data_IF_638421512338
#
_entry.id   IF_638421512338
#
_cell.length_a   1.000
_cell.length_b   1.000
_cell.length_c   1.000
_cell.angle_alpha   90.00
_cell.angle_beta   90.00
_cell.angle_gamma   90.00
#
_symmetry.space_group_name_H-M   'P 1'
#
loop_
_entity.id
_entity.type
_entity.pdbx_description
1 polymer ?
#
# COMPACT_ATOMS: atom_id res chain seq x y z
N UNK A 1 9.18 -8.18 12.74
CA UNK A 1 7.84 -6.70 12.10
C UNK A 1 7.75 -7.12 10.53
N UNK A 2 6.60 -7.28 10.52
CA UNK A 2 6.18 -6.90 8.95
C UNK A 2 5.41 -5.93 8.64
N UNK A 3 6.20 -5.13 7.31
CA UNK A 3 6.07 -3.69 6.79
C UNK A 3 5.50 -4.34 5.59
N UNK A 4 4.29 -3.12 5.44
CA UNK A 4 4.19 -3.03 3.38
C UNK A 4 4.40 -1.67 3.37
N UNK A 5 4.74 -1.65 2.09
CA UNK A 5 5.11 -0.27 1.15
C UNK A 5 4.30 -0.34 -0.30
N UNK A 6 4.58 0.34 -1.23
CA UNK A 6 3.98 0.50 -2.50
C UNK A 6 5.26 0.31 -3.52
N UNK A 7 5.04 0.31 -4.86
CA UNK A 7 5.57 0.51 -6.22
C UNK A 7 5.50 2.28 -6.54
N UNK A 8 6.29 2.64 -6.31
CA UNK A 8 6.07 4.28 -6.76
C UNK A 8 5.71 4.33 -8.43
N UNK A 9 4.38 4.93 -8.58
CA UNK A 9 4.19 5.18 -9.94
C UNK A 9 4.10 6.59 -10.45
N UNK A 10 4.66 6.94 -11.94
CA UNK A 10 4.76 8.54 -12.20
C UNK A 10 5.72 9.54 -11.64
N UNK A 11 4.96 10.56 -10.48
CA UNK A 11 5.19 11.38 -9.24
C UNK A 11 4.91 11.36 -8.17
N UNK A 12 4.35 9.74 -7.60
CA UNK A 12 5.15 9.42 -6.45
C UNK A 12 5.78 9.48 -5.98
N UNK A 13 6.41 9.87 -4.56
CA UNK A 13 7.41 9.76 -3.84
C UNK A 13 8.16 8.08 -3.95
N UNK A 14 9.18 7.74 -4.10
CA UNK A 14 9.57 6.41 -4.18
C UNK A 14 10.28 5.94 -2.65
N UNK A 15 9.56 4.94 -2.26
CA UNK A 15 9.87 4.24 -1.09
C UNK A 15 10.97 3.50 -0.96
N UNK A 16 11.52 3.41 -1.90
CA UNK A 16 12.89 2.15 -2.30
C UNK A 16 13.73 2.09 -0.91
N UNK A 17 14.40 3.52 -0.51
CA UNK A 17 15.04 3.62 0.45
C UNK A 17 14.04 3.03 1.89
N UNK A 18 13.16 3.34 2.13
CA UNK A 18 12.37 2.56 3.29
C UNK A 18 12.43 1.17 3.20
N UNK A 19 12.25 0.43 2.06
CA UNK A 19 11.77 -1.22 1.72
C UNK A 19 13.29 -1.41 1.91
N UNK A 20 14.61 -1.00 1.75
CA UNK A 20 15.97 -1.38 2.04
C UNK A 20 16.11 -1.10 3.67
N UNK A 21 15.88 -0.28 3.75
CA UNK A 21 16.13 0.32 5.48
C UNK A 21 15.53 -1.10 5.91
N UNK A 22 13.77 -1.12 5.88
CA UNK A 22 13.58 -2.34 6.46
C UNK A 22 14.11 -3.49 6.42
N UNK A 23 14.57 -4.38 5.03
CA UNK A 23 14.92 -5.38 4.64
C UNK A 23 16.12 -5.81 5.58
N UNK A 24 17.36 -4.55 5.50
CA UNK A 24 18.74 -4.41 6.19
C UNK A 24 18.14 -4.76 8.20
N UNK A 25 17.01 -3.75 8.18
CA UNK A 25 16.54 -4.09 9.80
C UNK A 25 15.60 -5.94 9.93
N UNK A 26 15.63 -6.60 9.02
CA UNK A 26 15.11 -7.97 9.26
C UNK A 26 14.02 -7.75 9.18
N UNK A 27 13.12 -6.37 8.69
CA UNK A 27 11.58 -7.17 8.15
C UNK A 27 11.22 -7.49 7.18
N UNK A 28 10.06 -8.13 7.42
CA UNK A 28 8.91 -8.77 6.26
C UNK A 28 8.96 -7.93 5.37
N UNK A 29 9.14 -7.82 4.16
CA UNK A 29 8.97 -6.49 3.45
C UNK A 29 7.35 -6.81 2.25
N UNK A 30 6.55 -6.64 1.75
CA UNK A 30 5.40 -6.80 1.33
C UNK A 30 4.99 -5.38 0.27
N UNK A 31 4.35 -5.86 -0.56
CA UNK A 31 3.59 -4.84 -1.94
C UNK A 31 2.20 -4.86 -2.23
N UNK A 32 1.71 -3.65 -2.73
CA UNK A 32 0.10 -4.85 -3.50
C UNK A 32 0.08 -5.37 -4.26
N UNK A 33 -0.50 -6.06 -4.31
CA UNK A 33 -1.16 -7.18 -5.56
C UNK A 33 -2.56 -6.91 -5.79
N UNK A 34 -3.04 -5.99 -7.29
CA UNK A 34 -4.08 -5.78 -7.20
C UNK A 34 -4.94 -7.38 -7.88
N UNK A 35 -6.12 -7.32 -7.38
CA UNK A 35 -7.15 -8.64 -7.03
C UNK A 35 -7.55 -8.63 -8.72
N UNK A 36 -8.16 -10.05 -9.34
CA UNK A 36 -9.06 -9.81 -10.11
C UNK A 36 -10.46 -9.53 -10.25
N UNK A 37 -11.23 -9.04 -10.60
CA UNK A 37 -12.81 -8.87 -10.88
C UNK A 37 -13.10 -9.95 -9.35
N UNK A 38 -13.27 -11.09 -9.95
CA UNK A 38 -13.55 -12.19 -9.37
C UNK A 38 -13.68 -12.27 -7.93
N UNK A 39 -11.60 -12.44 -7.93
CA UNK A 39 -11.35 -12.31 -6.28
C UNK A 39 -11.77 -11.46 -5.48
N UNK A 40 -12.02 -10.13 -5.77
CA UNK A 40 -12.48 -8.82 -5.20
C UNK A 40 -13.79 -8.57 -4.91
N UNK A 41 -14.27 -9.52 -5.61
CA UNK A 41 -16.03 -9.59 -5.76
C UNK A 41 -16.50 -10.82 -4.37
N UNK A 42 -15.56 -11.38 -4.05
CA UNK A 42 -15.29 -12.55 -3.34
C UNK A 42 -14.90 -12.15 -2.08
N UNK A 43 -13.88 -11.09 -1.70
CA UNK A 43 -13.32 -11.01 -0.23
C UNK A 43 -13.43 -9.53 0.00
N UNK A 44 -14.17 -8.52 -0.97
CA UNK A 44 -14.19 -7.43 -1.21
C UNK A 44 -13.21 -5.91 -0.58
N UNK A 45 -12.28 -6.87 -1.60
CA UNK A 45 -10.93 -5.50 -1.16
C UNK A 45 -10.73 -5.88 -2.88
N UNK A 46 -9.96 -4.90 -3.25
CA UNK A 46 -9.31 -5.01 -4.99
C UNK A 46 -7.74 -5.33 -4.73
N UNK A 47 -7.05 -5.35 -3.81
CA UNK A 47 -5.72 -5.51 -3.17
C UNK A 47 -5.66 -6.52 -2.31
N UNK A 48 -4.54 -7.33 -2.36
CA UNK A 48 -3.45 -7.53 -1.06
C UNK A 48 -2.32 -7.45 -0.98
N UNK A 49 -1.87 -7.62 0.02
CA UNK A 49 -0.59 -7.37 0.39
C UNK A 49 0.33 -9.21 -0.08
N UNK A 50 1.54 -9.06 -0.86
CA UNK A 50 2.38 -10.21 -0.38
C UNK A 50 3.77 -9.69 -0.18
N UNK A 51 4.67 -10.63 0.15
CA UNK A 51 5.46 -10.50 0.87
C UNK A 51 6.57 -10.83 -0.28
N UNK A 52 7.51 -9.86 -0.30
CA UNK A 52 8.60 -9.91 -1.24
C UNK A 52 10.25 -10.47 -0.62
N UNK A 53 10.77 -11.46 -0.57
CA UNK A 53 12.31 -11.56 -0.15
C UNK A 53 13.26 -10.38 -0.75
N UNK A 54 14.43 -9.90 -0.03
CA UNK A 54 15.26 -9.14 -0.52
C UNK A 54 16.01 -9.21 -1.96
N UNK A 55 15.72 -8.92 -3.08
CA UNK A 55 16.68 -9.18 -4.03
C UNK A 55 15.53 -9.83 -4.99
N UNK A 56 14.53 -9.96 -4.45
CA UNK A 56 13.16 -10.61 -5.43
C UNK A 56 11.92 -9.33 -6.26
N UNK A 57 12.32 -8.26 -6.20
CA UNK A 57 11.18 -7.41 -6.40
C UNK A 57 11.18 -7.05 -7.69
N UNK A 58 12.42 -7.70 -8.40
CA UNK A 58 12.79 -7.53 -9.71
C UNK A 58 12.03 -8.75 -10.56
N UNK A 59 11.67 -9.54 -9.66
CA UNK A 59 10.94 -10.93 -10.06
C UNK A 59 9.06 -10.75 -9.66
N UNK A 60 9.00 -9.92 -9.41
CA UNK A 60 7.29 -9.37 -8.76
C UNK A 60 6.80 -9.20 -9.51
N UNK A 61 5.30 -9.63 -10.45
CA UNK A 61 5.06 -8.87 -11.40
C UNK A 61 4.10 -7.81 -11.03
N UNK A 62 3.54 -7.95 -10.17
CA UNK A 62 2.98 -6.76 -9.15
C UNK A 62 3.66 -5.79 -9.25
N UNK A 63 4.72 -5.71 -8.64
CA UNK A 63 5.90 -4.80 -8.24
C UNK A 63 6.02 -4.00 -10.02
N UNK A 64 6.36 -4.54 -10.77
CA UNK A 64 6.53 -4.40 -11.89
C UNK A 64 5.10 -3.69 -13.12
N UNK A 65 4.25 -4.35 -12.48
CA UNK A 65 2.91 -3.44 -13.02
C UNK A 65 1.84 -3.24 -11.91
N UNK A 66 1.92 -2.41 -11.12
CA UNK A 66 1.28 -1.63 -9.83
C UNK A 66 -0.43 -1.97 -10.29
N UNK A 67 -0.78 -1.30 -10.92
CA UNK A 67 -2.00 -1.33 -11.37
C UNK A 67 -2.82 -2.42 -12.12
N UNK A 68 -2.19 -3.35 -12.79
CA UNK A 68 -2.61 -5.00 -13.30
C UNK A 68 -3.39 -6.00 -12.32
N UNK A 69 -4.47 -6.39 -12.28
CA UNK A 69 -4.61 -7.30 -11.67
C UNK A 69 -4.44 -8.94 -12.06
N UNK A 70 -4.21 -9.23 -11.00
CA UNK A 70 -3.21 -10.35 -11.09
C UNK A 70 -4.83 -11.47 -10.37
N UNK A 71 -4.79 -12.83 -11.01
CA UNK A 71 -5.45 -13.87 -10.68
C UNK A 71 -4.39 -14.54 -9.70
N UNK A 72 -5.00 -15.53 -8.84
CA UNK A 72 -4.03 -15.75 -7.97
C UNK A 72 -3.34 -16.95 -8.41
N UNK A 73 -3.59 -17.65 -9.71
CA UNK A 73 -3.34 -18.57 -10.64
C UNK A 73 -1.92 -18.20 -11.35
N UNK A 74 -2.08 -16.63 -11.40
CA UNK A 74 -0.71 -15.86 -12.13
C UNK A 74 0.15 -15.35 -11.38
N UNK A 75 -0.02 -15.60 -10.24
CA UNK A 75 1.08 -15.34 -9.29
C UNK A 75 1.99 -16.74 -8.17
N UNK A 76 3.33 -16.82 -8.21
CA UNK A 76 3.77 -17.58 -7.53
C UNK A 76 3.57 -17.62 -6.15
N UNK A 77 2.76 -18.08 -5.13
CA UNK A 77 2.24 -17.84 -3.77
C UNK A 77 3.10 -18.70 -2.77
N UNK A 78 4.40 -19.35 -3.21
CA UNK A 78 5.22 -19.56 -2.58
C UNK A 78 6.28 -19.11 -2.59
N UNK A 79 6.39 -18.09 -3.66
CA UNK A 79 7.75 -17.00 -3.37
C UNK A 79 7.18 -15.93 -3.27
N UNK A 80 5.77 -15.54 -3.44
CA UNK A 80 5.48 -14.12 -3.16
C UNK A 80 4.15 -14.31 -1.95
N UNK A 81 3.91 -15.00 -1.23
CA UNK A 81 2.82 -15.50 -0.07
C UNK A 81 2.41 -14.06 0.10
N UNK A 82 0.61 -14.11 0.44
CA UNK A 82 -0.13 -13.37 0.92
C UNK A 82 0.37 -13.04 2.29
N UNK A 83 0.68 -11.79 2.78
CA UNK A 83 0.33 -11.49 4.17
C UNK A 83 -1.10 -10.87 4.58
N UNK A 84 -1.54 -11.79 5.68
CA UNK A 84 -2.55 -11.23 6.00
C UNK A 84 -2.83 -9.71 6.72
N UNK A 85 -4.11 -9.13 6.78
CA UNK A 85 -3.67 -7.69 6.91
C UNK A 85 -3.36 -7.67 8.31
N UNK A 86 -3.62 -8.30 9.35
CA UNK A 86 -3.83 -8.47 10.77
C UNK A 86 -2.40 -8.51 11.37
N UNK A 87 -1.32 -9.14 10.08
CA UNK A 87 -0.13 -9.54 10.56
C UNK A 87 0.87 -8.41 9.89
N UNK A 88 -0.04 -7.05 9.90
CA UNK A 88 0.89 -6.10 9.26
C UNK A 88 1.43 -5.40 10.53
N UNK A 89 2.28 -4.61 10.98
CA UNK A 89 2.78 -3.98 11.83
C UNK A 89 2.94 -2.26 11.22
N UNK A 90 3.23 -2.09 9.95
CA UNK A 90 3.30 -0.76 9.41
C UNK A 90 3.02 -0.65 7.91
N UNK A 91 2.06 0.13 7.52
CA UNK A 91 1.80 -0.02 6.36
C UNK A 91 2.35 1.70 5.55
N UNK A 92 3.40 2.09 4.60
CA UNK A 92 3.41 2.87 3.83
C UNK A 92 2.50 3.30 2.86
N UNK A 93 1.94 4.16 2.67
CA UNK A 93 0.52 4.29 1.58
C UNK A 93 1.04 5.56 0.72
N UNK A 94 0.71 5.99 -0.46
CA UNK A 94 0.57 6.90 -1.27
C UNK A 94 -0.45 7.40 -1.26
N UNK A 95 -0.28 8.72 -1.56
CA UNK A 95 -1.37 9.81 -1.81
C UNK A 95 -1.17 10.50 -2.82
N UNK A 96 -2.39 11.63 -3.42
CA UNK A 96 -2.16 12.21 -4.68
C UNK A 96 -2.19 13.47 -4.19
N UNK A 97 -2.67 13.96 -2.94
CA UNK A 97 -2.98 14.89 -2.23
C UNK A 97 -3.50 15.13 -0.84
N UNK A 98 -2.61 15.82 0.49
CA UNK A 98 -3.45 15.24 1.63
C UNK A 98 -3.49 17.01 2.27
N UNK A 99 -4.54 17.46 3.45
CA UNK A 99 -4.43 18.31 3.93
C UNK A 99 -4.02 18.29 5.23
N UNK A 100 -4.22 19.30 6.27
CA UNK A 100 -3.59 19.42 7.57
C UNK A 100 -4.30 18.19 8.55
N UNK A 101 -5.76 18.08 8.22
CA UNK A 101 -6.58 17.06 9.06
C UNK A 101 -5.60 15.74 8.64
N UNK A 102 -5.27 15.47 7.83
CA UNK A 102 -4.42 14.23 7.81
C UNK A 102 -5.72 13.62 6.28
N UNK A 103 -6.72 14.11 6.18
CA UNK A 103 -7.43 13.82 5.10
C UNK A 103 -6.28 13.56 3.78
N UNK A 104 -6.79 12.64 2.44
CA UNK A 104 -5.99 12.56 1.62
C UNK A 104 -6.78 11.96 0.37
N UNK A 105 -6.44 12.56 -0.80
CA UNK A 105 -7.09 12.12 -2.08
C UNK A 105 -5.85 11.07 -2.44
N UNK A 106 -6.72 9.62 -2.99
CA UNK A 106 -6.56 9.35 -3.30
C UNK A 106 -6.67 8.90 -5.38
N UNK A 107 -6.60 7.44 -5.94
CA UNK A 107 -6.35 7.51 -7.13
C UNK A 107 -7.91 6.91 -7.79
N UNK A 108 -8.75 7.18 -7.13
CA UNK A 108 -10.90 6.86 -6.81
C UNK A 108 -11.09 5.71 -6.73
N UNK A 109 -10.23 4.65 -6.72
CA UNK A 109 -10.32 3.35 -6.91
C UNK A 109 -10.67 2.91 -5.62
N UNK A 110 -11.17 3.45 -3.99
CA UNK A 110 -10.84 3.23 -3.22
C UNK A 110 -9.98 2.11 -2.50
N UNK A 111 -9.14 1.73 -3.22
CA UNK A 111 -8.26 0.20 -2.57
C UNK A 111 -7.86 0.41 -1.31
N UNK A 112 -7.14 1.65 -1.00
CA UNK A 112 -6.44 1.89 0.20
C UNK A 112 -7.36 1.90 1.11
N UNK A 113 -8.84 3.01 1.31
CA UNK A 113 -9.67 3.19 2.52
C UNK A 113 -9.98 2.00 2.63
N UNK A 114 -10.15 0.59 1.67
CA UNK A 114 -11.18 -0.49 2.00
C UNK A 114 -10.09 -1.39 2.83
N UNK A 115 -8.44 -1.30 2.00
CA UNK A 115 -7.39 -1.81 2.95
C UNK A 115 -7.21 -1.32 4.15
N UNK A 116 -7.29 -0.17 4.56
CA UNK A 116 -6.89 0.31 5.89
C UNK A 116 -7.86 -0.07 6.28
N UNK A 117 -9.19 0.08 6.25
CA UNK A 117 -10.44 -0.14 7.46
C UNK A 117 -10.49 -2.14 8.20
N UNK A 118 -9.53 -2.80 7.51
CA UNK A 118 -9.56 -4.07 8.06
C UNK A 118 -7.68 -4.22 8.58
N UNK A 119 -6.92 -3.52 8.93
CA UNK A 119 -6.05 -3.19 9.78
C UNK A 119 -6.52 -3.62 11.02
N UNK A 120 -5.14 -4.20 11.46
CA UNK A 120 -4.69 -4.45 13.02
C UNK A 120 -5.25 -2.70 13.82
N UNK A 121 -5.74 -2.46 14.61
CA UNK A 121 -5.55 -1.36 15.54
C UNK A 121 -4.10 -0.69 15.80
N UNK A 122 -3.46 -1.77 15.80
CA UNK A 122 -2.08 -1.52 16.34
C UNK A 122 -1.02 -1.20 15.18
N UNK A 123 -1.78 -1.84 13.88
CA UNK A 123 -0.92 -1.17 12.32
C UNK A 123 -0.36 0.17 12.71
N UNK A 124 0.72 0.73 12.47
CA UNK A 124 1.17 1.70 12.05
C UNK A 124 0.73 1.90 10.59
N UNK A 125 0.09 3.46 10.55
CA UNK A 125 0.09 3.59 8.91
C UNK A 125 0.41 4.91 8.26
N UNK A 126 1.59 5.37 7.52
CA UNK A 126 2.49 6.33 7.31
C UNK A 126 2.04 6.69 5.77
N UNK A 127 1.70 8.00 5.70
CA UNK A 127 1.26 8.40 4.16
C UNK A 127 2.95 9.09 4.08
N UNK A 128 3.17 8.89 2.85
CA UNK A 128 4.33 9.59 2.41
C UNK A 128 4.05 10.42 1.10
N UNK A 129 4.13 11.76 0.86
CA UNK A 129 4.06 12.89 0.38
C UNK A 129 5.15 13.61 0.03
N UNK A 130 5.68 14.61 -1.58
CA UNK A 130 6.12 15.97 -1.39
C UNK A 130 5.21 17.02 -0.56
N UNK A 131 5.89 18.40 -0.34
CA UNK A 131 4.98 19.36 0.25
C UNK A 131 4.29 19.85 -0.95
N UNK A 132 4.35 19.45 -2.16
CA UNK A 132 3.75 20.31 -3.25
C UNK A 132 2.38 19.31 -3.14
N UNK A 133 2.01 18.12 -2.66
CA UNK A 133 0.85 17.61 -2.46
C UNK A 133 -0.09 18.12 -1.83
N UNK A 134 0.09 18.91 -0.55
CA UNK A 134 -0.41 19.66 0.34
C UNK A 134 -1.57 20.49 0.02
N UNK A 135 -2.82 20.67 0.16
CA UNK A 135 -3.74 21.50 0.37
C UNK A 135 -4.22 22.00 0.87
N UNK A 136 -5.39 23.06 0.88
CA UNK A 136 -5.58 23.70 2.30
C UNK A 136 -6.76 22.40 2.48
N UNK A 137 -8.00 21.80 1.83
CA UNK A 137 -9.05 21.36 2.03
C UNK A 137 -9.18 19.72 1.11
N UNK A 138 -9.05 18.61 1.46
CA UNK A 138 -9.52 17.74 0.68
C UNK A 138 -10.73 17.38 0.81
N UNK A 139 -11.72 17.07 -0.23
CA UNK A 139 -12.70 16.57 -0.38
C UNK A 139 -13.11 14.91 0.67
N UNK A 140 -14.06 15.32 1.55
CA UNK A 140 -13.90 13.53 1.93
C UNK A 140 -15.46 13.29 1.87
N UNK A 141 -15.53 11.76 1.87
CA UNK A 141 -16.70 10.70 1.91
C UNK A 141 -16.92 10.51 3.26
N UNK A 142 -17.88 9.76 3.43
CA UNK A 142 -18.23 9.29 5.46
C UNK A 142 -17.19 7.59 5.30
N UNK A 143 -17.07 7.09 3.98
CA UNK A 143 -15.73 6.05 3.82
C UNK A 143 -14.24 6.34 3.77
N UNK A 144 -14.04 7.49 3.62
CA UNK A 144 -12.44 7.97 3.96
C UNK A 144 -12.15 8.14 5.29
N UNK A 145 -10.80 7.35 4.94
CA UNK A 145 -10.25 7.22 6.00
C UNK A 145 -9.31 8.57 6.12
N UNK A 146 -8.88 9.40 7.32
CA UNK A 146 -7.88 9.94 7.40
C UNK A 146 -6.56 9.31 7.96
N UNK A 147 -5.58 9.68 7.48
CA UNK A 147 -4.34 9.22 8.24
C UNK A 147 -3.69 9.76 8.84
N UNK A 148 -3.35 9.01 10.25
CA UNK A 148 -2.84 9.66 11.70
C UNK A 148 -1.71 9.85 11.24
N UNK A 149 -0.99 9.52 10.28
CA UNK A 149 0.42 9.86 10.02
C UNK A 149 0.98 10.27 8.82
N UNK A 150 1.16 11.61 7.76
CA UNK A 150 1.74 12.10 6.94
C UNK A 150 3.27 12.65 6.71
N UNK A 151 4.00 11.90 6.55
CA UNK A 151 5.73 12.57 5.75
C UNK A 151 5.34 13.29 4.61
N UNK A 152 5.89 14.48 4.72
CA UNK A 152 6.06 15.06 2.78
C UNK A 152 7.75 16.11 3.58
N UNK A 153 7.91 16.25 2.25
CA UNK A 153 9.38 16.75 1.90
C UNK A 153 9.32 17.43 0.81
#
# INVERSE_FOLDING_TARGET
MTVATYAAMGSEPNPSAFSSYAERRGCRVAYPCMLSATEAAACGQRMCMRAVAAGDASAAPFIAHPTRAFAATDIDSSRFPIVPAEALDMIVVPLVAFDRAGARLGYGGGCYDRYLSILSPTCQIIGIAFDEQRVDHVPTDAHDLPLPNIVSA
#
